data_IF_299008590195
#
_entry.id   IF_299008590195
#
_cell.length_a   1.000
_cell.length_b   1.000
_cell.length_c   1.000
_cell.angle_alpha   90.00
_cell.angle_beta   90.00
_cell.angle_gamma   90.00
#
_symmetry.space_group_name_H-M   'P 1'
#
loop_
_entity.id
_entity.type
_entity.pdbx_description
1 polymer ?
#
# COMPACT_ATOMS: atom_id res chain seq x y z
N UNK A 1 8.74 7.57 -2.75
CA UNK A 1 6.86 7.54 -2.53
C UNK A 1 6.48 9.05 -3.01
N UNK A 2 5.57 8.77 -3.39
CA UNK A 2 5.23 10.01 -3.51
C UNK A 2 3.51 10.39 -3.07
N UNK A 3 2.84 11.95 -2.91
CA UNK A 3 1.69 12.14 -2.30
C UNK A 3 0.81 11.89 -3.52
N UNK A 4 -0.33 11.01 -3.36
CA UNK A 4 -1.23 10.73 -4.51
C UNK A 4 -2.78 10.89 -3.81
N UNK A 5 -3.21 11.95 -4.02
CA UNK A 5 -4.52 12.20 -3.11
C UNK A 5 -4.37 12.66 -1.64
N UNK A 6 -5.39 12.12 -1.13
CA UNK A 6 -5.43 11.76 0.27
C UNK A 6 -4.76 11.09 1.29
N UNK A 7 -3.45 10.46 0.23
CA UNK A 7 -2.52 9.22 0.69
C UNK A 7 -1.06 9.36 0.43
N UNK A 8 -0.15 8.73 0.52
CA UNK A 8 0.84 8.50 0.10
C UNK A 8 0.79 7.19 -0.88
N UNK A 9 1.91 6.88 -2.33
CA UNK A 9 1.78 6.07 -2.90
C UNK A 9 3.14 5.34 -2.90
N UNK A 10 3.85 4.55 -2.76
CA UNK A 10 5.03 3.33 -2.81
C UNK A 10 4.91 3.33 -4.19
N UNK A 11 5.84 3.48 -5.25
CA UNK A 11 6.22 2.72 -6.32
C UNK A 11 7.40 2.07 -6.60
N UNK A 12 7.65 1.44 -7.80
CA UNK A 12 8.80 0.30 -7.73
C UNK A 12 9.43 1.45 -8.88
N UNK A 13 11.09 1.58 -7.92
CA UNK A 13 12.31 2.04 -8.46
C UNK A 13 12.06 1.96 -10.04
N UNK A 14 11.97 0.71 -10.33
CA UNK A 14 12.45 -0.07 -11.87
C UNK A 14 11.62 0.49 -12.43
N UNK A 15 10.14 0.46 -12.34
CA UNK A 15 9.13 0.60 -13.34
C UNK A 15 8.53 2.04 -13.53
N UNK A 16 8.54 2.58 -12.41
CA UNK A 16 7.82 3.41 -11.62
C UNK A 16 6.10 2.89 -11.10
N UNK A 17 5.72 1.83 -11.37
CA UNK A 17 4.46 1.10 -11.38
C UNK A 17 4.17 1.44 -10.17
N UNK A 18 2.68 1.74 -9.69
CA UNK A 18 2.20 1.87 -8.01
C UNK A 18 2.17 0.39 -7.70
N UNK A 19 2.87 0.32 -6.16
CA UNK A 19 2.99 -1.37 -5.86
C UNK A 19 2.03 -1.02 -4.75
N UNK A 20 2.11 0.10 -3.60
CA UNK A 20 1.11 0.26 -2.66
C UNK A 20 0.87 1.59 -2.17
N UNK A 21 -0.19 1.50 -2.19
CA UNK A 21 -0.80 3.30 -1.18
C UNK A 21 -1.08 3.36 0.53
N UNK A 22 -0.46 4.21 1.16
CA UNK A 22 -0.98 4.41 2.34
C UNK A 22 -2.15 5.67 2.34
N UNK A 23 -3.12 5.35 3.17
CA UNK A 23 -4.33 6.30 2.98
C UNK A 23 -4.00 6.28 4.67
N UNK A 24 -3.94 7.17 4.78
CA UNK A 24 -4.41 7.82 6.53
C UNK A 24 -6.31 7.67 6.57
N UNK A 25 -6.35 6.90 7.65
CA UNK A 25 -7.77 7.29 8.22
C UNK A 25 -8.80 8.02 8.76
N UNK A 26 -7.45 9.32 9.32
CA UNK A 26 -7.40 10.21 10.40
C UNK A 26 -8.06 9.85 11.85
N UNK A 27 -8.05 8.16 12.31
CA UNK A 27 -7.70 8.16 13.33
C UNK A 27 -6.11 7.74 13.35
N UNK A 28 -5.99 8.22 14.53
CA UNK A 28 -4.32 8.34 15.13
C UNK A 28 -3.54 8.17 14.28
N UNK A 29 -2.51 6.98 14.03
CA UNK A 29 -1.54 7.04 12.97
C UNK A 29 -1.86 5.76 12.46
N UNK A 30 -3.13 5.27 11.90
CA UNK A 30 -3.47 3.98 11.59
C UNK A 30 -3.53 4.31 9.77
N UNK A 31 -3.30 3.70 9.11
CA UNK A 31 -3.65 3.77 7.58
C UNK A 31 -4.51 2.36 6.98
N UNK A 32 -4.66 2.68 5.85
CA UNK A 32 -5.12 1.76 5.20
C UNK A 32 -4.15 1.51 3.73
N UNK A 33 -4.02 0.58 3.61
CA UNK A 33 -2.98 -0.66 2.63
C UNK A 33 -3.65 -1.15 1.56
N UNK A 34 -4.32 -0.50 0.67
CA UNK A 34 -5.01 -0.84 -0.46
C UNK A 34 -3.69 -1.14 -1.33
N UNK A 35 -3.43 -2.44 -2.06
CA UNK A 35 -2.34 -3.17 -3.27
C UNK A 35 -2.81 -2.84 -4.74
N UNK A 36 -1.86 -2.52 -5.54
CA UNK A 36 -2.50 -1.78 -7.34
C UNK A 36 -2.12 -3.54 -7.99
N UNK A 37 -3.18 -4.24 -8.13
CA UNK A 37 -3.02 -5.45 -8.95
C UNK A 37 -2.68 -5.12 -10.56
N UNK A 38 -2.27 -4.14 -11.33
CA UNK A 38 -2.15 -3.78 -12.79
C UNK A 38 -3.42 -3.05 -12.77
N UNK A 39 -4.86 -2.47 -12.53
CA UNK A 39 -5.79 -2.07 -13.08
C UNK A 39 -7.16 -1.17 -11.90
N UNK A 40 -6.40 -1.42 -10.67
CA UNK A 40 -7.71 -1.14 -9.29
C UNK A 40 -6.67 -1.05 -8.06
N UNK A 41 -7.06 -0.11 -7.28
CA UNK A 41 -6.95 -0.43 -6.21
C UNK A 41 -7.89 -1.40 -5.29
N UNK A 42 -6.75 -2.51 -4.23
CA UNK A 42 -7.86 -3.02 -3.75
C UNK A 42 -7.12 -3.96 -2.48
N UNK A 43 -7.39 -4.85 -1.69
CA UNK A 43 -7.37 -5.89 -0.99
C UNK A 43 -6.13 -6.47 -1.46
N UNK A 44 -4.65 -6.58 -0.60
CA UNK A 44 -3.47 -7.76 -1.05
C UNK A 44 -3.73 -8.91 -0.65
N UNK A 45 -5.31 -9.61 -0.22
CA UNK A 45 -4.92 -10.52 0.49
C UNK A 45 -6.82 -10.52 0.85
N UNK A 46 -7.35 -12.12 1.45
CA UNK A 46 -8.63 -12.47 1.44
C UNK A 46 -9.08 -12.13 2.53
N UNK A 47 -8.67 -11.15 3.34
CA UNK A 47 -9.42 -10.19 4.84
C UNK A 47 -9.33 -8.57 4.42
N UNK A 48 -9.71 -8.20 2.91
CA UNK A 48 -10.12 -6.66 2.52
C UNK A 48 -8.24 -6.11 2.80
N UNK A 49 -8.96 -4.68 2.71
CA UNK A 49 -7.64 -3.82 3.07
C UNK A 49 -7.28 -3.83 4.68
N UNK A 50 -5.54 -3.72 4.48
CA UNK A 50 -5.40 -3.85 5.51
C UNK A 50 -5.51 -2.66 6.36
N UNK A 51 -5.47 -2.19 7.55
CA UNK A 51 -5.65 -0.90 8.44
C UNK A 51 -4.90 -1.53 9.64
N UNK A 52 -4.12 -0.71 9.47
CA UNK A 52 -2.74 -0.67 10.81
C UNK A 52 -1.82 0.55 10.86
N UNK A 53 -1.73 0.14 12.43
CA UNK A 53 -0.56 1.49 12.40
C UNK A 53 0.81 1.84 11.17
N UNK A 54 1.24 2.91 11.02
CA UNK A 54 1.75 3.31 9.78
C UNK A 54 3.36 2.45 10.25
N UNK A 55 3.83 2.36 11.10
CA UNK A 55 5.12 0.93 10.86
C UNK A 55 4.90 -0.20 10.73
N UNK A 56 3.98 -1.06 11.12
CA UNK A 56 3.21 -1.79 10.74
C UNK A 56 2.71 -2.11 9.41
N UNK A 57 2.10 -0.92 8.80
CA UNK A 57 1.81 -0.84 7.35
C UNK A 57 3.49 -1.08 6.75
N UNK A 58 4.46 -0.27 7.36
CA UNK A 58 5.46 -0.81 5.96
C UNK A 58 5.68 -2.22 6.21
N UNK A 59 5.92 -2.19 7.69
CA UNK A 59 6.56 -4.26 7.43
C UNK A 59 5.82 -5.06 7.06
N UNK A 60 4.46 -4.59 7.00
CA UNK A 60 3.35 -5.96 5.98
C UNK A 60 3.67 -5.98 4.65
N UNK A 61 4.20 -4.23 4.12
CA UNK A 61 4.36 -4.19 2.55
C UNK A 61 5.57 -5.14 2.66
N UNK A 62 6.67 -4.44 3.04
CA UNK A 62 7.91 -5.53 2.97
C UNK A 62 7.64 -6.76 3.28
N UNK A 63 7.17 -7.17 3.79
CA UNK A 63 7.26 -8.93 4.41
C UNK A 63 6.47 -9.29 3.31
N UNK A 64 5.07 -9.00 2.34
CA UNK A 64 4.42 -9.46 1.67
C UNK A 64 4.83 -9.30 0.20
N UNK A 65 4.97 -10.70 -0.44
CA UNK A 65 5.52 -10.69 -2.26
C UNK A 65 4.68 -10.29 -3.10
N UNK A 66 3.53 -10.15 -2.92
CA UNK A 66 2.04 -9.40 -3.79
C UNK A 66 2.40 -8.62 -3.79
N UNK A 67 3.30 -7.61 -3.32
CA UNK A 67 3.15 -6.04 -3.38
C UNK A 67 4.73 -5.85 -4.20
N UNK A 68 5.31 -7.33 -4.55
CA UNK A 68 6.80 -7.07 -5.42
C UNK A 68 6.50 -7.60 -6.66
N UNK A 69 5.50 -8.21 -6.92
CA UNK A 69 5.70 -9.13 -7.74
C UNK A 69 5.94 -9.06 -9.59
N UNK A 70 5.75 -7.53 -9.88
CA UNK A 70 6.06 -6.66 -11.04
C UNK A 70 7.19 -5.66 -10.30
N UNK A 71 7.84 -5.66 -9.03
CA UNK A 71 8.88 -4.76 -9.01
C UNK A 71 10.39 -4.91 -9.60
#
# INVERSE_FOLDING_TARGET
MHKAGHGYALLSERTGAPLARLTPTGEADTVQVPWWNGARWGAAGPFGIATTPLDQALDYIASTPLFWIND
#
